data_IF_456445199104
#
_entry.id   IF_456445199104
#
_cell.length_a   1.000
_cell.length_b   1.000
_cell.length_c   1.000
_cell.angle_alpha   90.00
_cell.angle_beta   90.00
_cell.angle_gamma   90.00
#
_symmetry.space_group_name_H-M   'P 1'
#
loop_
_entity.id
_entity.type
_entity.pdbx_description
1 polymer ?
#
# COMPACT_ATOMS: atom_id res chain seq x y z
N UNK A 1 6.55 -5.51 40.75
CA UNK A 1 6.05 -4.44 40.34
C UNK A 1 7.38 -3.72 39.29
N UNK A 2 8.53 -3.95 39.87
CA UNK A 2 9.53 -3.33 38.74
C UNK A 2 9.57 -5.12 37.85
N UNK A 3 9.76 -6.20 37.78
CA UNK A 3 10.22 -7.07 36.95
C UNK A 3 8.57 -7.20 36.40
N UNK A 4 7.17 -7.34 36.44
CA UNK A 4 6.47 -7.10 35.40
C UNK A 4 6.56 -5.72 34.83
N UNK A 5 7.20 -4.68 34.99
CA UNK A 5 7.53 -3.42 33.87
C UNK A 5 8.61 -3.76 33.37
N UNK A 6 9.32 -4.73 33.53
CA UNK A 6 10.20 -5.15 32.76
C UNK A 6 10.06 -6.13 31.66
N UNK A 7 8.90 -7.18 31.92
CA UNK A 7 8.38 -7.70 31.08
C UNK A 7 7.30 -7.30 30.24
N UNK A 8 6.58 -6.43 30.67
CA UNK A 8 5.90 -5.76 29.52
C UNK A 8 6.48 -4.56 28.75
N UNK A 9 7.73 -4.03 28.57
CA UNK A 9 8.77 -3.44 27.91
C UNK A 9 9.43 -4.30 27.29
N UNK A 10 9.45 -5.24 27.83
CA UNK A 10 10.06 -6.56 26.46
C UNK A 10 9.33 -6.85 25.94
N UNK A 11 8.33 -7.21 25.79
CA UNK A 11 7.17 -7.67 25.10
C UNK A 11 6.92 -6.48 24.11
N UNK A 12 6.18 -5.19 24.98
CA UNK A 12 6.37 -4.40 23.38
C UNK A 12 7.48 -4.17 23.00
N UNK A 13 8.81 -4.46 22.85
CA UNK A 13 9.48 -4.35 22.46
C UNK A 13 10.20 -5.17 21.13
N UNK A 14 9.58 -6.71 21.52
CA UNK A 14 9.77 -7.33 20.97
C UNK A 14 8.59 -7.54 19.55
N UNK A 15 7.40 -6.81 20.12
CA UNK A 15 6.44 -6.95 19.32
C UNK A 15 6.70 -5.48 18.45
N UNK A 16 7.52 -4.43 19.01
CA UNK A 16 7.53 -3.38 17.65
C UNK A 16 8.49 -3.70 16.98
N UNK A 17 9.46 -4.15 17.25
CA UNK A 17 10.60 -5.12 16.33
C UNK A 17 10.06 -5.66 15.43
N UNK A 18 8.99 -6.92 15.75
CA UNK A 18 8.50 -7.94 14.97
C UNK A 18 7.76 -7.09 14.29
N UNK A 19 6.31 -6.32 14.42
CA UNK A 19 5.68 -6.12 13.43
C UNK A 19 6.27 -4.71 12.72
N UNK A 20 7.15 -3.82 12.98
CA UNK A 20 7.81 -2.94 11.83
C UNK A 20 8.91 -3.32 10.85
N UNK A 21 9.20 -4.68 11.12
CA UNK A 21 9.84 -5.12 10.27
C UNK A 21 9.04 -6.93 9.29
N UNK A 22 8.52 -7.49 9.93
CA UNK A 22 7.54 -8.54 8.69
C UNK A 22 7.20 -8.21 7.77
N UNK A 23 6.64 -6.84 7.35
CA UNK A 23 5.90 -6.93 6.02
C UNK A 23 7.07 -6.49 4.79
N UNK A 24 8.55 -6.10 5.74
CA UNK A 24 9.62 -6.10 4.47
C UNK A 24 10.23 -7.26 4.56
N UNK A 25 9.80 -8.51 5.18
CA UNK A 25 10.53 -9.82 3.91
C UNK A 25 9.68 -10.98 3.60
N UNK A 26 10.49 -11.34 2.59
CA UNK A 26 10.12 -12.35 1.98
C UNK A 26 9.73 -13.26 2.81
N UNK A 27 8.74 -14.59 2.23
CA UNK A 27 8.16 -15.58 2.48
C UNK A 27 9.42 -16.46 2.81
N UNK A 28 10.23 -16.58 2.51
CA UNK A 28 11.76 -17.50 2.92
C UNK A 28 12.55 -16.65 4.34
N UNK A 29 12.15 -15.01 4.16
CA UNK A 29 12.99 -14.70 5.32
C UNK A 29 12.26 -14.82 6.45
N UNK A 30 11.21 -15.07 6.36
CA UNK A 30 10.08 -14.81 7.48
C UNK A 30 10.01 -15.92 8.82
N UNK A 31 10.79 -16.90 8.51
CA UNK A 31 10.87 -17.75 9.95
C UNK A 31 12.27 -17.84 10.19
N UNK A 32 13.12 -17.27 8.72
CA UNK A 32 14.43 -17.04 9.78
C UNK A 32 14.47 -15.73 10.87
N UNK A 33 13.64 -15.24 10.11
CA UNK A 33 14.09 -13.71 11.28
C UNK A 33 12.95 -14.20 13.00
N UNK A 34 11.95 -14.89 12.49
CA UNK A 34 11.28 -15.33 13.66
C UNK A 34 11.85 -16.21 14.72
N UNK A 35 12.81 -17.14 14.22
CA UNK A 35 13.93 -18.04 14.43
C UNK A 35 14.58 -16.71 15.63
N UNK A 36 15.39 -16.28 15.14
CA UNK A 36 16.14 -14.65 15.75
C UNK A 36 15.76 -13.87 17.09
N UNK A 37 14.21 -13.54 16.63
CA UNK A 37 12.90 -13.37 17.96
C UNK A 37 13.28 -14.14 18.83
N UNK A 38 12.74 -15.28 18.79
CA UNK A 38 12.75 -16.39 19.71
C UNK A 38 14.09 -16.76 20.47
N UNK A 39 15.01 -16.71 19.70
CA UNK A 39 16.32 -16.47 20.75
C UNK A 39 16.66 -15.19 21.22
N UNK A 40 16.67 -14.33 20.52
CA UNK A 40 16.46 -12.58 21.60
C UNK A 40 15.85 -12.75 23.00
N UNK A 41 14.27 -12.77 22.56
CA UNK A 41 13.15 -13.21 23.52
C UNK A 41 12.78 -14.38 24.13
N UNK A 42 13.29 -15.18 24.79
CA UNK A 42 13.05 -16.71 24.97
C UNK A 42 12.15 -16.57 25.69
N UNK A 43 11.02 -17.42 25.40
CA UNK A 43 9.67 -17.32 26.30
C UNK A 43 8.90 -16.50 26.46
N UNK A 44 9.05 -15.79 25.66
CA UNK A 44 7.75 -14.30 25.74
C UNK A 44 7.03 -14.57 24.50
N UNK A 45 5.33 -14.79 24.91
CA UNK A 45 4.54 -14.98 24.15
C UNK A 45 4.22 -13.81 23.66
N UNK A 46 4.04 -13.38 22.43
CA UNK A 46 3.75 -12.08 22.04
C UNK A 46 2.32 -12.74 20.83
N UNK A 47 1.07 -12.33 21.55
CA UNK A 47 0.08 -12.88 20.01
C UNK A 47 -0.57 -11.19 19.59
N UNK A 48 -0.49 -12.12 18.41
CA UNK A 48 -0.89 -10.58 17.54
C UNK A 48 -2.03 -10.23 17.71
N UNK A 49 -2.22 -8.79 17.42
CA UNK A 49 -3.09 -7.64 18.11
C UNK A 49 -4.06 -7.90 16.81
N UNK A 50 -5.56 -8.43 17.25
CA UNK A 50 -6.37 -8.14 16.21
C UNK A 50 -7.29 -6.75 16.30
N UNK A 51 -7.62 -6.24 15.09
CA UNK A 51 -8.53 -5.31 15.14
C UNK A 51 -9.91 -5.86 15.17
N UNK A 52 -10.66 -6.26 15.70
CA UNK A 52 -12.34 -7.18 15.56
C UNK A 52 -13.06 -7.30 14.34
N UNK A 53 -13.55 -5.63 14.65
CA UNK A 53 -14.17 -4.95 13.37
C UNK A 53 -13.79 -4.70 12.15
N UNK A 54 -11.94 -4.59 12.03
CA UNK A 54 -11.58 -4.96 10.86
C UNK A 54 -11.00 -5.84 9.94
N UNK A 55 -10.64 -6.99 11.14
CA UNK A 55 -10.53 -8.22 10.73
C UNK A 55 -12.03 -8.83 10.08
N UNK A 56 -12.77 -8.73 10.83
CA UNK A 56 -14.07 -8.95 10.47
C UNK A 56 -14.41 -8.70 9.02
N UNK A 57 -14.42 -7.60 8.67
CA UNK A 57 -14.73 -6.97 7.16
C UNK A 57 -13.61 -7.25 6.07
N UNK A 58 -12.03 -7.61 6.71
CA UNK A 58 -11.26 -7.85 5.69
C UNK A 58 -11.68 -9.39 5.31
N UNK A 59 -12.23 -10.60 6.56
CA UNK A 59 -12.52 -11.90 6.10
C UNK A 59 -13.93 -11.56 4.96
N UNK A 60 -14.86 -10.54 5.11
CA UNK A 60 -15.82 -10.93 4.60
C UNK A 60 -15.30 -10.63 3.28
N UNK A 61 -14.12 -9.55 3.07
CA UNK A 61 -13.90 -9.22 1.58
C UNK A 61 -12.78 -10.69 0.96
N UNK A 62 -11.98 -11.21 1.43
CA UNK A 62 -11.09 -12.00 1.43
C UNK A 62 -11.19 -13.36 2.62
N UNK A 63 -11.56 -14.40 1.56
CA UNK A 63 -11.18 -15.70 2.23
C UNK A 63 -10.18 -16.42 2.65
N UNK A 64 -9.16 -16.02 1.69
CA UNK A 64 -7.41 -16.24 2.00
C UNK A 64 -6.35 -14.92 1.78
N UNK A 65 -5.92 -14.71 2.77
CA UNK A 65 -4.87 -13.48 2.61
C UNK A 65 -5.09 -12.35 3.12
N UNK A 66 -5.87 -12.27 4.18
CA UNK A 66 -6.25 -11.18 4.57
C UNK A 66 -5.25 -10.62 5.97
N UNK A 67 -4.02 -11.11 5.95
CA UNK A 67 -3.13 -10.75 6.61
C UNK A 67 -2.24 -9.95 6.55
N UNK A 68 -2.41 -10.02 4.56
CA UNK A 68 -1.25 -8.94 4.23
C UNK A 68 -2.30 -7.62 3.95
N UNK A 69 -3.53 -8.09 4.27
CA UNK A 69 -4.35 -6.54 4.37
C UNK A 69 -4.05 -5.61 5.57
N UNK A 70 -4.15 -6.99 6.87
CA UNK A 70 -4.06 -6.09 8.16
C UNK A 70 -2.57 -5.18 8.07
N UNK A 71 -1.50 -5.72 7.55
CA UNK A 71 0.22 -5.10 7.41
C UNK A 71 -0.40 -4.49 6.81
N UNK A 72 -0.55 -3.91 6.20
CA UNK A 72 -0.57 -3.00 5.33
C UNK A 72 -1.04 -1.84 6.06
N UNK A 73 -2.61 -2.36 6.77
CA UNK A 73 -3.22 -1.02 7.28
C UNK A 73 -2.27 -0.96 8.42
N UNK A 74 -1.45 -1.46 9.04
CA UNK A 74 -0.44 -0.99 10.05
C UNK A 74 0.42 0.01 10.07
N UNK A 75 0.80 -0.60 8.36
CA UNK A 75 2.16 -0.03 7.67
C UNK A 75 1.57 1.63 7.63
N UNK A 76 0.66 1.86 6.74
CA UNK A 76 -0.34 2.63 6.36
C UNK A 76 -0.76 3.72 7.72
N UNK A 77 -0.98 3.42 8.65
CA UNK A 77 -1.09 4.26 10.35
C UNK A 77 0.30 4.88 10.51
N UNK A 78 1.24 4.32 10.11
CA UNK A 78 2.72 4.56 10.63
C UNK A 78 3.58 5.71 9.75
N UNK A 79 2.91 5.32 8.58
CA UNK A 79 3.55 6.15 7.39
C UNK A 79 2.80 6.80 6.71
N UNK A 80 2.65 8.28 6.19
CA UNK A 80 2.35 8.23 5.01
C UNK A 80 2.59 8.05 3.78
N UNK A 81 3.77 7.40 3.33
CA UNK A 81 3.88 6.98 2.44
C UNK A 81 3.93 5.21 2.52
N UNK A 82 3.44 4.50 1.37
CA UNK A 82 3.43 3.39 1.47
C UNK A 82 4.02 2.66 0.39
N UNK A 83 4.46 1.95 0.03
CA UNK A 83 5.28 0.62 -0.91
C UNK A 83 4.92 -0.63 -1.07
N UNK A 84 3.63 -1.08 -1.83
CA UNK A 84 3.35 -2.40 -2.05
C UNK A 84 4.48 -2.88 -3.12
N UNK A 85 5.04 -3.82 -2.50
CA UNK A 85 6.54 -4.26 -3.76
C UNK A 85 5.97 -5.80 -3.88
N UNK A 86 5.79 -6.45 -5.16
CA UNK A 86 6.12 -7.51 -5.88
C UNK A 86 5.85 -7.86 -7.06
N UNK A 87 6.35 -9.50 -7.63
CA UNK A 87 5.87 -8.90 -9.22
C UNK A 87 4.69 -9.28 -9.39
N UNK A 88 4.50 -9.19 -10.82
CA UNK A 88 3.57 -8.99 -11.56
C UNK A 88 2.97 -10.23 -11.58
N UNK A 89 0.95 -10.05 -11.03
CA UNK A 89 0.04 -11.41 -10.65
C UNK A 89 0.10 -11.82 -8.85
N UNK A 90 1.06 -11.12 -8.31
CA UNK A 90 1.24 -11.60 -7.00
C UNK A 90 0.01 -10.96 -5.96
N UNK A 91 -1.01 -9.93 -6.46
CA UNK A 91 -2.12 -9.99 -5.70
C UNK A 91 -2.62 -8.56 -5.30
N UNK A 92 -0.81 -7.51 -5.39
CA UNK A 92 -0.93 -6.62 -5.12
C UNK A 92 -1.88 -5.37 -5.41
N UNK A 93 -2.60 -5.73 -6.35
CA UNK A 93 -3.60 -4.38 -6.83
C UNK A 93 -5.02 -4.77 -5.77
N UNK A 94 -5.62 -6.45 -5.69
CA UNK A 94 -6.53 -6.63 -4.79
C UNK A 94 -6.26 -6.36 -3.23
N UNK A 95 -4.86 -6.57 -2.76
CA UNK A 95 -4.99 -5.87 -1.30
C UNK A 95 -5.10 -4.50 -1.25
N UNK A 96 -5.21 -4.01 -2.54
CA UNK A 96 -4.82 -2.31 -2.51
C UNK A 96 -6.46 -2.02 -2.67
N UNK A 97 -7.42 -2.85 -3.63
CA UNK A 97 -8.58 -2.63 -3.67
C UNK A 97 -9.13 -2.80 -2.74
N UNK A 98 -9.08 -3.74 -1.47
CA UNK A 98 -9.65 -4.19 -0.65
C UNK A 98 -9.90 -2.67 0.61
N UNK A 99 -8.83 -1.96 0.33
CA UNK A 99 -9.20 -0.68 1.08
C UNK A 99 -9.90 0.58 0.40
N UNK A 100 -10.99 0.13 -0.31
CA UNK A 100 -11.54 1.41 -1.42
C UNK A 100 -10.51 2.47 -1.78
N UNK A 101 -9.62 2.07 -1.99
CA UNK A 101 -8.50 3.82 -2.23
C UNK A 101 -8.88 4.17 -3.75
N UNK A 102 -9.26 5.86 -3.49
CA UNK A 102 -9.23 6.23 -5.00
C UNK A 102 -7.61 5.94 -5.55
N UNK A 103 -7.97 5.20 -6.55
CA UNK A 103 -6.92 4.70 -7.64
C UNK A 103 -7.12 5.76 -8.65
N UNK A 104 -5.56 6.19 -8.75
CA UNK A 104 -5.26 7.67 -10.36
C UNK A 104 -4.43 7.00 -10.94
N UNK A 105 -4.37 5.72 -11.81
CA UNK A 105 -3.57 5.49 -12.47
C UNK A 105 -2.81 6.38 -13.36
N UNK A 106 -1.39 6.59 -13.79
CA UNK A 106 -0.66 7.63 -14.80
C UNK A 106 0.40 7.35 -14.79
N UNK A 107 0.87 8.02 -16.21
CA UNK A 107 2.31 7.95 -17.28
C UNK A 107 2.99 8.79 -16.13
N UNK A 108 4.99 8.75 -15.92
CA UNK A 108 5.45 10.08 -15.68
C UNK A 108 5.22 10.74 -16.27
N UNK A 109 5.30 10.86 -17.36
CA UNK A 109 5.70 12.24 -17.97
C UNK A 109 4.89 13.55 -18.17
N UNK A 110 3.52 13.33 -18.24
CA UNK A 110 2.61 14.04 -18.14
C UNK A 110 2.31 14.59 -16.70
N UNK A 111 3.08 13.81 -15.59
CA UNK A 111 2.39 13.97 -14.20
C UNK A 111 3.00 15.07 -13.33
N UNK A 112 4.20 15.71 -14.22
CA UNK A 112 5.04 17.32 -13.55
C UNK A 112 4.65 18.11 -14.00
N UNK A 113 4.40 18.09 -15.67
CA UNK A 113 3.74 18.88 -16.10
C UNK A 113 5.33 19.41 -16.72
N UNK A 114 5.00 20.78 -18.05
CA UNK A 114 5.95 20.85 -18.94
C UNK A 114 6.11 22.73 -18.97
N UNK A 115 7.45 23.08 -18.77
CA UNK A 115 7.61 24.43 -18.91
C UNK A 115 8.17 24.52 -20.71
N UNK A 116 6.91 25.28 -21.66
CA UNK A 116 7.77 25.58 -22.72
C UNK A 116 8.78 26.26 -22.84
N UNK A 117 9.68 25.95 -23.60
CA UNK A 117 10.94 26.61 -23.01
C UNK A 117 11.07 27.79 -24.31
N UNK A 118 9.87 27.87 -25.03
CA UNK A 118 9.61 29.10 -26.01
C UNK A 118 8.86 30.28 -25.49
N UNK A 119 7.85 30.06 -25.38
CA UNK A 119 6.57 31.07 -24.08
C UNK A 119 7.22 31.13 -22.82
N UNK A 120 8.28 30.17 -21.96
CA UNK A 120 8.21 30.29 -20.63
C UNK A 120 6.93 29.80 -20.14
N UNK A 121 5.84 29.63 -20.53
CA UNK A 121 4.64 29.50 -19.49
C UNK A 121 4.74 28.00 -19.28
N UNK A 122 4.04 28.22 -18.11
CA UNK A 122 4.06 26.74 -17.32
C UNK A 122 2.68 26.03 -17.60
N UNK A 123 2.66 24.89 -18.10
CA UNK A 123 1.46 24.11 -18.16
C UNK A 123 1.65 23.22 -17.11
N UNK A 124 0.32 22.76 -15.98
CA UNK A 124 0.47 22.32 -14.72
C UNK A 124 0.15 20.75 -15.66
N UNK A 125 1.08 19.52 -14.95
CA UNK A 125 0.61 18.26 -14.70
C UNK A 125 -0.53 17.81 -14.16
N UNK A 126 -0.67 16.79 -14.04
CA UNK A 126 -2.12 15.86 -13.56
C UNK A 126 -1.49 15.57 -12.19
N UNK A 127 -0.02 15.55 -11.83
CA UNK A 127 0.39 15.13 -10.41
C UNK A 127 -0.15 17.09 -9.24
N UNK A 128 -0.44 17.70 -10.10
CA UNK A 128 -0.04 19.46 -9.61
C UNK A 128 -1.60 19.34 -8.89
N UNK A 129 -2.45 18.86 -10.21
CA UNK A 129 -4.09 19.46 -10.11
C UNK A 129 -4.38 18.27 -9.60
N UNK A 130 -3.78 16.98 -8.79
CA UNK A 130 -4.33 15.97 -7.92
C UNK A 130 -4.17 16.21 -6.68
N UNK A 131 -3.00 16.88 -6.29
CA UNK A 131 -2.58 17.03 -4.94
C UNK A 131 -3.29 18.84 -4.84
N UNK A 132 -3.74 19.21 -5.56
CA UNK A 132 -4.53 20.71 -5.12
C UNK A 132 -6.22 20.05 -4.85
N UNK A 133 -6.30 19.29 -5.79
CA UNK A 133 -7.83 18.21 -5.40
C UNK A 133 -7.89 17.36 -4.29
N UNK A 134 -6.78 16.87 -3.72
CA UNK A 134 -6.91 15.92 -2.78
C UNK A 134 -6.66 16.64 -1.48
N UNK A 135 -6.06 18.08 -1.46
CA UNK A 135 -5.86 18.92 -0.53
C UNK A 135 -7.02 19.84 -0.44
N UNK A 136 -7.99 19.92 -1.06
CA UNK A 136 -9.37 20.48 -0.75
C UNK A 136 -10.28 19.89 0.03
N UNK A 137 -10.69 20.38 1.33
CA UNK A 137 -10.82 19.88 2.56
C UNK A 137 -12.38 19.36 2.14
N UNK A 138 -12.46 18.45 2.22
CA UNK A 138 -14.25 17.86 1.62
C UNK A 138 -15.03 18.35 3.12
N UNK A 139 -16.41 19.02 2.65
CA UNK A 139 -17.54 19.68 3.82
C UNK A 139 -17.74 18.24 4.27
N UNK A 140 -16.85 18.37 5.50
CA UNK A 140 -17.08 17.21 6.78
C UNK A 140 -18.85 17.21 6.70
N UNK A 141 -19.80 16.57 5.68
CA UNK A 141 -21.02 16.07 5.93
C UNK A 141 -21.33 14.74 7.25
N UNK A 142 -20.32 14.67 7.53
CA UNK A 142 -20.46 13.51 8.54
C UNK A 142 -19.64 12.97 9.91
N UNK A 143 -19.30 14.06 10.36
CA UNK A 143 -17.83 14.00 11.55
C UNK A 143 -16.55 12.71 11.67
N UNK A 144 -16.57 12.26 10.56
CA UNK A 144 -15.95 11.68 9.80
C UNK A 144 -14.79 12.03 9.66
N UNK A 145 -13.58 11.49 9.98
CA UNK A 145 -11.79 11.99 9.04
C UNK A 145 -11.71 11.27 7.77
N UNK A 146 -12.17 11.51 6.68
CA UNK A 146 -11.68 10.50 5.45
C UNK A 146 -10.10 10.79 5.01
N UNK A 147 -9.37 10.07 5.67
CA UNK A 147 -8.44 9.49 4.91
C UNK A 147 -8.29 9.41 3.75
N UNK A 148 -7.85 10.57 3.22
CA UNK A 148 -7.39 10.00 1.24
C UNK A 148 -6.15 10.07 0.38
N UNK A 149 -6.19 8.81 -0.31
CA UNK A 149 -4.76 7.90 -0.90
C UNK A 149 -4.72 8.26 -2.03
N UNK A 150 -3.71 8.50 -2.65
CA UNK A 150 -3.18 8.53 -3.96
C UNK A 150 -2.41 7.65 -4.18
N UNK A 151 -2.64 6.26 -5.15
CA UNK A 151 -2.46 5.57 -5.50
C UNK A 151 -1.69 5.52 -6.90
N UNK A 152 -0.31 5.51 -6.92
CA UNK A 152 0.61 4.89 -7.96
C UNK A 152 0.99 3.96 -8.51
N UNK A 153 0.22 3.43 -9.75
CA UNK A 153 0.65 2.45 -10.50
C UNK A 153 1.51 2.28 -11.59
N UNK A 154 2.88 1.51 -11.20
CA UNK A 154 3.72 2.42 -12.17
C UNK A 154 5.08 1.63 -11.66
N UNK A 155 6.21 1.29 -12.91
CA UNK A 155 7.58 1.57 -12.11
C UNK A 155 8.66 2.22 -11.48
N UNK A 156 9.24 2.22 -11.27
CA UNK A 156 10.18 2.95 -10.10
C UNK A 156 11.30 3.30 -10.96
N UNK A 157 11.24 5.24 -11.69
CA UNK A 157 12.74 5.47 -11.89
C UNK A 157 13.41 6.11 -10.97
N UNK A 158 14.35 6.11 -11.33
CA UNK A 158 15.51 7.52 -10.24
C UNK A 158 14.75 8.76 -10.64
N UNK A 159 14.47 9.42 -11.50
CA UNK A 159 14.30 10.34 -11.46
C UNK A 159 12.91 10.69 -10.90
N UNK A 160 12.08 9.90 -10.99
CA UNK A 160 10.59 9.86 -10.41
C UNK A 160 11.05 9.92 -8.52
N UNK A 161 11.58 8.97 -8.02
CA UNK A 161 12.55 9.42 -6.87
C UNK A 161 12.77 10.63 -6.42
N UNK A 162 13.76 11.10 -7.54
CA UNK A 162 14.34 12.25 -7.05
C UNK A 162 13.72 13.49 -6.62
N UNK A 163 11.79 13.44 -7.38
CA UNK A 163 11.55 14.39 -7.18
C UNK A 163 10.30 14.48 -6.10
N UNK A 164 10.67 12.99 -5.85
CA UNK A 164 9.17 12.81 -4.62
C UNK A 164 10.02 12.85 -3.62
N UNK A 165 11.46 12.52 -3.26
CA UNK A 165 11.91 12.72 -1.90
C UNK A 165 11.45 14.04 -0.97
N UNK A 166 11.07 14.87 -1.35
CA UNK A 166 10.44 15.67 -0.19
C UNK A 166 9.11 15.58 0.24
N UNK A 167 8.45 14.77 -0.96
CA UNK A 167 6.80 14.18 -0.65
C UNK A 167 7.12 13.09 0.50
N UNK A 168 7.51 12.33 0.48
CA UNK A 168 7.97 11.15 1.43
C UNK A 168 8.82 11.32 2.30
N UNK A 169 8.86 12.20 2.29
CA UNK A 169 9.67 12.84 4.08
C UNK A 169 8.77 13.20 5.05
N UNK A 170 8.99 14.17 6.26
CA UNK A 170 7.70 14.25 7.03
C UNK A 170 7.27 15.87 6.56
N UNK A 171 8.04 16.06 5.89
CA UNK A 171 8.20 17.66 5.32
C UNK A 171 6.68 17.66 4.61
N UNK A 172 6.59 16.42 3.69
CA UNK A 172 5.28 15.93 2.42
C UNK A 172 4.89 17.44 2.06
N UNK A 173 6.09 17.79 1.43
CA UNK A 173 6.27 18.97 0.33
C UNK A 173 5.99 18.70 -1.06
N UNK A 174 5.46 18.74 -2.29
CA UNK A 174 5.69 18.75 -3.75
C UNK A 174 6.19 19.98 -4.12
N UNK A 175 7.86 20.00 -4.63
CA UNK A 175 7.93 21.35 -5.62
C UNK A 175 8.12 20.99 -6.82
N UNK A 176 7.23 22.10 -7.59
CA UNK A 176 7.25 21.79 -9.12
C UNK A 176 8.31 22.48 -9.82
N UNK A 177 8.55 22.27 -11.12
CA UNK A 177 9.88 22.77 -11.54
C UNK A 177 9.32 24.35 -11.47
N UNK A 178 8.24 24.84 -11.84
CA UNK A 178 8.46 26.51 -11.94
C UNK A 178 8.58 27.23 -10.37
N UNK A 179 8.86 26.76 -9.28
CA UNK A 179 9.18 27.06 -8.15
C UNK A 179 7.91 26.45 -7.43
N UNK A 180 6.79 26.41 -7.60
CA UNK A 180 5.72 26.33 -6.43
C UNK A 180 5.79 25.19 -5.75
N UNK A 181 5.54 25.54 -4.73
CA UNK A 181 5.41 24.26 -3.55
C UNK A 181 4.22 23.74 -2.88
N UNK A 182 3.69 22.63 -2.68
CA UNK A 182 2.65 22.28 -2.63
C UNK A 182 2.56 21.65 -1.02
N UNK A 183 1.94 21.79 -0.23
CA UNK A 183 2.47 21.27 0.60
C UNK A 183 0.86 20.29 1.23
N UNK A 184 0.89 18.57 1.43
CA UNK A 184 0.47 17.74 1.41
C UNK A 184 -0.59 18.06 2.55
N UNK A 185 -1.36 17.68 3.05
CA UNK A 185 -2.03 17.78 4.31
C UNK A 185 -2.14 16.37 4.81
N UNK A 186 -2.53 16.32 6.49
CA UNK A 186 -1.91 15.47 6.79
C UNK A 186 -3.48 14.16 6.92
N UNK A 187 -4.31 14.64 6.41
CA UNK A 187 -5.61 13.40 6.07
C UNK A 187 -4.91 12.84 4.40
N UNK A 188 -3.65 13.24 3.97
CA UNK A 188 -3.31 12.49 3.08
C UNK A 188 -2.23 12.00 2.76
N UNK A 189 -2.40 10.92 1.97
CA UNK A 189 -1.50 9.68 2.23
C UNK A 189 -0.77 9.10 1.18
N UNK A 190 0.04 8.38 0.38
CA UNK A 190 0.70 8.09 -1.07
C UNK A 190 0.89 6.45 -0.71
N UNK A 191 0.21 6.43 -2.31
CA UNK A 191 0.57 4.52 -2.11
C UNK A 191 0.98 3.98 -3.21
N UNK A 192 1.82 3.35 -3.68
CA UNK A 192 2.94 3.00 -4.41
C UNK A 192 2.66 1.11 -4.88
N UNK A 193 2.20 1.17 -6.24
CA UNK A 193 2.59 -0.37 -6.58
C UNK A 193 3.63 -0.08 -7.26
N UNK A 194 4.68 -1.33 -6.92
CA UNK A 194 5.50 -1.29 -7.59
C UNK A 194 6.26 -2.91 -7.63
N UNK A 195 6.74 -3.04 -8.89
CA UNK A 195 7.31 -4.56 -9.21
C UNK A 195 8.48 -4.44 -8.47
N UNK A 196 9.60 -3.64 -8.81
CA UNK A 196 11.06 -3.87 -8.13
C UNK A 196 11.70 -2.68 -7.66
N UNK A 197 12.47 -2.71 -7.06
CA UNK A 197 12.81 -1.16 -6.47
C UNK A 197 14.33 -0.88 -6.83
N UNK A 198 14.65 -2.00 -7.99
CA UNK A 198 16.38 -2.02 -8.37
C UNK A 198 16.77 -0.25 -8.79
N UNK A 199 16.07 0.77 -8.99
CA UNK A 199 16.62 2.26 -8.64
C UNK A 199 16.11 3.35 -8.09
N UNK A 200 15.78 2.39 -7.01
CA UNK A 200 15.69 3.26 -5.57
C UNK A 200 16.35 3.07 -4.78
N UNK A 201 16.83 4.88 -3.70
CA UNK A 201 17.95 4.41 -3.26
C UNK A 201 17.76 4.06 -1.85
N UNK A 202 18.45 3.29 -1.06
CA UNK A 202 18.21 2.54 0.12
C UNK A 202 17.72 3.98 1.60
N UNK A 203 17.80 5.51 0.66
CA UNK A 203 17.72 6.43 1.50
C UNK A 203 15.97 6.96 1.21
N UNK A 204 15.76 6.70 -0.09
CA UNK A 204 13.98 6.75 -0.44
C UNK A 204 13.13 5.47 0.25
N UNK A 205 13.80 4.28 0.29
CA UNK A 205 12.91 2.95 0.79
C UNK A 205 13.21 3.06 2.50
N UNK A 206 13.58 3.56 3.48
CA UNK A 206 13.97 3.73 5.12
C UNK A 206 13.11 4.81 5.28
N UNK A 207 12.30 5.52 4.09
CA UNK A 207 11.40 6.80 4.55
C UNK A 207 9.80 6.24 4.05
N UNK A 208 9.87 5.32 3.25
CA UNK A 208 8.95 4.44 3.32
C UNK A 208 8.64 3.38 4.01
N UNK A 209 7.24 3.22 3.78
CA UNK A 209 6.51 2.25 4.51
C UNK A 209 6.54 1.25 3.23
N UNK A 210 7.14 -0.32 3.73
CA UNK A 210 7.27 -1.18 2.74
C UNK A 210 6.63 -2.70 2.92
N UNK A 211 5.91 -2.67 2.12
CA UNK A 211 4.95 -4.17 1.81
C UNK A 211 5.14 -5.09 1.04
N UNK A 212 6.42 -6.17 1.09
CA UNK A 212 6.55 -7.26 0.24
C UNK A 212 5.11 -8.04 0.00
N UNK A 213 4.75 -8.41 -1.24
CA UNK A 213 3.97 -9.44 -1.44
C UNK A 213 4.48 -10.75 -2.47
N UNK A 214 4.29 -11.80 -2.11
CA UNK A 214 5.01 -12.73 -2.26
C UNK A 214 4.07 -13.35 -3.12
N UNK A 215 4.41 -13.77 -4.38
CA UNK A 215 3.40 -14.55 -5.21
C UNK A 215 3.14 -15.84 -4.32
N UNK A 216 4.16 -16.44 -3.85
CA UNK A 216 4.36 -18.12 -3.37
C UNK A 216 3.31 -17.37 -2.03
N UNK A 217 3.30 -16.35 -1.32
CA UNK A 217 1.65 -16.23 -0.76
C UNK A 217 0.38 -16.85 -1.68
N UNK A 218 0.12 -15.70 -2.58
CA UNK A 218 -0.32 -16.42 -3.10
C UNK A 218 -0.74 -17.82 -3.93
N UNK A 219 -0.84 -18.86 -3.18
CA UNK A 219 -1.23 -20.21 -4.00
C UNK A 219 -2.21 -20.76 -5.17
N UNK A 220 -2.28 -21.40 -6.11
CA UNK A 220 -2.91 -21.60 -7.06
C UNK A 220 -4.76 -21.37 -6.69
N UNK A 221 -4.95 -21.51 -5.66
CA UNK A 221 -6.46 -21.50 -5.85
C UNK A 221 -7.46 -20.42 -5.87
N UNK A 222 -6.99 -19.60 -5.63
CA UNK A 222 -7.65 -17.81 -5.92
C UNK A 222 -7.59 -17.72 -7.00
N UNK A 223 -6.53 -17.83 -7.94
CA UNK A 223 -6.67 -17.90 -9.74
C UNK A 223 -7.76 -19.33 -10.27
N UNK A 224 -7.57 -20.13 -9.76
CA UNK A 224 -8.42 -21.25 -9.74
C UNK A 224 -10.39 -21.09 -9.48
N UNK A 225 -10.50 -20.85 -7.96
CA UNK A 225 -11.70 -20.17 -8.11
C UNK A 225 -12.69 -19.03 -8.96
N UNK A 226 -11.40 -18.14 -9.01
CA UNK A 226 -11.78 -17.02 -9.95
C UNK A 226 -12.43 -16.69 -11.27
N UNK A 227 -11.38 -18.02 -11.66
CA UNK A 227 -11.66 -18.61 -13.54
C UNK A 227 -12.69 -19.50 -13.04
N UNK A 228 -12.89 -20.64 -12.49
CA UNK A 228 -13.82 -21.26 -12.18
C UNK A 228 -15.46 -20.46 -12.20
N UNK A 229 -15.58 -19.53 -11.23
CA UNK A 229 -16.74 -18.72 -10.97
C UNK A 229 -17.02 -17.84 -12.06
N UNK A 230 -15.86 -17.57 -12.95
CA UNK A 230 -15.97 -16.53 -13.69
C UNK A 230 -16.40 -17.72 -15.01
N UNK A 231 -16.51 -18.64 -15.69
CA UNK A 231 -17.23 -19.43 -15.91
C UNK A 231 -18.41 -20.00 -15.75
N UNK A 232 -18.72 -20.37 -14.69
CA UNK A 232 -20.23 -20.32 -14.17
C UNK A 232 -21.21 -18.94 -14.24
N UNK A 233 -21.03 -18.25 -14.44
CA UNK A 233 -21.07 -16.56 -14.89
C UNK A 233 -21.30 -16.70 -16.51
N UNK A 234 -20.59 -16.87 -17.03
CA UNK A 234 -20.84 -17.18 -18.89
C UNK A 234 -21.73 -18.05 -19.54
N UNK A 235 -21.51 -19.73 -18.54
CA UNK A 235 -22.86 -20.34 -18.25
C UNK A 235 -24.10 -19.98 -18.16
N UNK A 236 -24.34 -19.14 -17.09
CA UNK A 236 -25.08 -18.69 -16.59
C UNK A 236 -26.22 -17.58 -17.73
N UNK A 237 -25.41 -16.96 -18.39
CA UNK A 237 -26.21 -16.31 -19.80
C UNK A 237 -26.09 -17.41 -21.09
N UNK A 238 -25.50 -18.14 -20.82
CA UNK A 238 -25.51 -19.14 -21.91
C UNK A 238 -26.42 -20.28 -22.15
N UNK A 239 -27.39 -20.46 -20.67
CA UNK A 239 -28.58 -21.14 -19.87
C UNK A 239 -29.83 -20.16 -20.97
N UNK A 240 -30.00 -19.20 -21.17
CA UNK A 240 -30.96 -18.60 -21.59
C UNK A 240 -31.53 -18.38 -23.11
N UNK A 241 -29.91 -19.18 -23.83
CA UNK A 241 -29.90 -19.17 -24.89
C UNK A 241 -30.21 -20.59 -25.91
N UNK A 242 -30.91 -21.96 -25.23
CA UNK A 242 -31.37 -22.77 -25.72
C UNK A 242 -32.75 -23.12 -25.51
N UNK A 243 -33.73 -22.66 -26.04
CA UNK A 243 -34.64 -22.92 -26.68
C UNK A 243 -34.65 -22.58 -27.76
N UNK A 244 -34.29 -23.02 -28.94
CA UNK A 244 -35.03 -23.52 -30.55
C UNK A 244 -34.27 -24.13 -31.06
N UNK A 245 -34.91 -24.99 -31.71
CA UNK A 245 -35.18 -26.41 -32.28
C UNK A 245 -33.81 -27.63 -32.18
N UNK A 246 -35.07 -28.82 -32.00
CA UNK A 246 -34.69 -29.59 -32.03
C UNK A 246 -33.46 -30.84 -31.78
#
# INVERSE_FOLDING_TARGET
LIALKIIWNEVVLMRALRDMNLPKFVFEDVPLFLGLISDLFPGLDCPRVRYPDFNDAVEQVLEEGGYIVVQMYETMLTRHTTMVVGPTGGGKSVVINAFHVKIITMSVIELYGILDPTTRDWTDGVLSNIFRDINRSVTISLGSCIHRYILFDGDVDALWVENMNSVMDDNKLLTLANGERIRLQSHCALLFEVGDLQYASPATVSRCGMVFVDPKNLKYKPYWQKWTQGRENEVGISAFGQSIFY
#
